data_IF_050709589055
#
_entry.id   IF_050709589055
#
_cell.length_a   1.000
_cell.length_b   1.000
_cell.length_c   1.000
_cell.angle_alpha   90.00
_cell.angle_beta   90.00
_cell.angle_gamma   90.00
#
_symmetry.space_group_name_H-M   'P 1'
#
loop_
_entity.id
_entity.type
_entity.pdbx_description
1 polymer ?
#
# COMPACT_ATOMS: atom_id res chain seq x y z
N UNK A 1 3.13 11.32 -17.52
CA UNK A 1 2.56 10.36 -17.04
C UNK A 1 2.59 10.55 -15.18
N UNK A 2 1.05 10.92 -14.78
CA UNK A 2 1.65 11.11 -13.17
C UNK A 2 1.41 9.79 -12.91
N UNK A 3 2.04 9.18 -11.92
CA UNK A 3 1.63 8.04 -11.40
C UNK A 3 0.44 8.23 -10.34
N UNK A 4 -0.20 7.08 -10.13
CA UNK A 4 -1.67 6.95 -9.05
C UNK A 4 -1.56 5.78 -8.73
N UNK A 5 -1.17 5.87 -7.23
CA UNK A 5 -1.27 4.79 -6.53
C UNK A 5 -2.43 4.18 -5.82
N UNK A 6 -2.73 3.07 -6.70
CA UNK A 6 -4.08 2.07 -6.37
C UNK A 6 -4.48 1.85 -5.22
N UNK A 7 -4.15 2.35 -4.46
CA UNK A 7 -4.74 1.52 -2.89
C UNK A 7 -5.69 1.34 -2.62
N UNK A 8 -7.13 1.54 -3.47
CA UNK A 8 -8.16 0.81 -3.27
C UNK A 8 -8.48 -0.76 -3.56
N UNK A 9 -7.70 -0.96 -4.76
CA UNK A 9 -7.95 -2.01 -5.55
C UNK A 9 -6.53 -3.17 -4.69
N UNK A 10 -5.74 -2.36 -3.62
CA UNK A 10 -4.61 -3.04 -3.55
C UNK A 10 -5.65 -3.68 -1.99
N UNK A 11 -5.97 -2.97 -1.45
CA UNK A 11 -7.01 -3.11 0.05
C UNK A 11 -8.03 -4.02 -0.34
N UNK A 12 -8.70 -3.63 -1.69
CA UNK A 12 -9.64 -5.31 -1.96
C UNK A 12 -8.83 -6.50 -2.21
N UNK A 13 -7.93 -6.16 -2.77
CA UNK A 13 -7.24 -7.51 -2.95
C UNK A 13 -6.59 -8.27 -1.92
N UNK A 14 -5.93 -7.69 -0.52
CA UNK A 14 -5.73 -8.09 0.40
C UNK A 14 -7.06 -8.53 1.04
N UNK A 15 -7.99 -8.02 0.69
CA UNK A 15 -9.38 -8.29 1.77
C UNK A 15 -10.21 -9.29 1.43
N UNK A 16 -10.86 -9.20 0.18
CA UNK A 16 -11.32 -9.80 -0.35
C UNK A 16 -10.71 -11.39 -1.48
N UNK A 17 -9.38 -10.73 -2.09
CA UNK A 17 -8.85 -12.02 -2.39
C UNK A 17 -7.29 -12.93 -1.77
N UNK A 18 -6.71 -12.08 -1.23
CA UNK A 18 -5.64 -12.55 0.10
C UNK A 18 -6.62 -13.23 1.41
N UNK A 19 -7.16 -12.96 1.53
CA UNK A 19 -7.51 -13.02 3.04
C UNK A 19 -6.91 -12.50 4.16
N UNK A 20 -6.53 -11.57 4.23
CA UNK A 20 -5.21 -11.02 4.85
C UNK A 20 -6.33 -11.02 6.30
N UNK A 21 -7.63 -11.07 6.84
CA UNK A 21 -7.94 -10.98 8.33
C UNK A 21 -7.63 -12.33 8.55
N UNK A 22 -7.08 -13.59 8.06
CA UNK A 22 -6.97 -14.84 8.41
C UNK A 22 -5.55 -14.43 9.11
N UNK A 23 -4.54 -13.66 8.56
CA UNK A 23 -3.30 -13.15 9.21
C UNK A 23 -3.39 -12.76 11.15
N UNK A 24 -4.63 -11.86 10.83
CA UNK A 24 -4.59 -11.54 12.52
C UNK A 24 -5.06 -12.56 13.19
N UNK A 25 -5.64 -13.95 12.56
CA UNK A 25 -6.45 -15.18 13.54
C UNK A 25 -4.96 -15.85 13.93
N UNK A 26 -3.66 -15.46 13.11
CA UNK A 26 -2.81 -16.36 13.68
C UNK A 26 -2.27 -16.17 15.31
N UNK A 27 -2.66 -14.81 15.48
CA UNK A 27 -1.57 -14.14 16.77
C UNK A 27 -0.62 -13.59 16.37
N UNK A 28 0.21 -14.48 15.24
CA UNK A 28 1.99 -13.57 14.87
C UNK A 28 1.93 -12.12 14.88
N UNK A 29 0.59 -11.43 14.76
CA UNK A 29 0.82 -9.73 14.27
C UNK A 29 -0.12 -9.41 15.14
N UNK A 30 0.05 -9.22 16.59
CA UNK A 30 -0.89 -8.88 17.35
C UNK A 30 -1.37 -6.97 17.35
N UNK A 31 -1.19 -6.42 16.74
CA UNK A 31 -0.76 -4.87 15.86
C UNK A 31 -1.59 -4.60 14.68
N UNK A 32 -1.96 -5.80 14.49
CA UNK A 32 -2.23 -5.81 12.61
C UNK A 32 -4.15 -5.55 13.12
N UNK A 33 -4.73 -4.47 12.47
CA UNK A 33 -5.43 -4.37 11.91
C UNK A 33 -6.21 -3.97 10.79
N UNK A 34 -7.21 -4.19 10.29
CA UNK A 34 -7.75 -2.85 9.06
C UNK A 34 -7.91 -1.93 8.88
N UNK A 35 -7.86 -1.31 9.49
CA UNK A 35 -7.45 0.11 9.51
C UNK A 35 -6.50 0.53 9.95
N UNK A 36 -5.14 0.29 10.31
CA UNK A 36 -3.79 0.40 10.19
C UNK A 36 -3.44 -0.32 8.61
N UNK A 37 -3.88 -1.29 8.28
CA UNK A 37 -3.57 -1.70 6.49
C UNK A 37 -3.90 -0.90 5.93
N UNK A 38 -5.21 0.14 6.24
CA UNK A 38 -5.79 1.35 5.23
C UNK A 38 -4.67 2.45 5.26
N UNK A 39 -4.45 3.03 6.72
CA UNK A 39 -3.32 3.68 6.90
C UNK A 39 -1.88 3.87 6.15
N UNK A 40 -1.53 2.65 6.40
CA UNK A 40 -0.40 2.25 5.61
C UNK A 40 -0.06 2.28 4.59
N UNK A 41 -1.43 1.68 3.54
CA UNK A 41 -1.68 1.66 2.37
C UNK A 41 -1.32 3.82 1.60
N UNK A 42 -2.72 4.33 2.56
CA UNK A 42 -2.58 5.61 2.14
C UNK A 42 -1.32 6.08 1.94
N UNK A 43 -0.62 5.99 3.37
CA UNK A 43 0.98 6.71 3.57
C UNK A 43 1.65 6.57 2.30
N UNK A 44 1.80 5.05 2.17
CA UNK A 44 2.48 4.50 1.11
C UNK A 44 2.09 5.14 -0.20
N UNK A 45 0.95 5.29 -0.50
CA UNK A 45 0.21 6.28 -1.87
C UNK A 45 0.75 7.35 -2.14
N UNK A 46 0.75 7.70 -1.23
CA UNK A 46 0.79 9.32 -0.73
C UNK A 46 2.47 9.63 -0.75
N UNK A 47 3.66 8.61 -0.28
CA UNK A 47 4.86 8.63 -0.52
C UNK A 47 5.44 8.29 -1.89
N UNK A 48 4.53 6.97 -2.87
CA UNK A 48 5.29 6.83 -3.76
C UNK A 48 4.38 7.92 -4.82
N UNK A 49 3.76 8.47 -4.75
CA UNK A 49 3.36 10.14 -5.59
C UNK A 49 4.12 11.23 -5.79
N UNK A 50 4.01 11.36 -4.57
CA UNK A 50 4.77 12.57 -3.85
C UNK A 50 6.42 12.88 -3.86
N UNK A 51 7.02 11.44 -3.48
CA UNK A 51 8.54 11.34 -3.58
C UNK A 51 9.02 10.57 -4.87
N UNK A 52 8.63 9.46 -4.73
CA UNK A 52 9.21 8.13 -5.73
C UNK A 52 9.00 8.27 -7.09
N UNK A 53 7.98 8.99 -7.56
CA UNK A 53 7.51 9.00 -9.03
C UNK A 53 8.01 10.20 -9.81
N UNK A 54 8.37 11.20 -8.83
CA UNK A 54 9.19 12.46 -9.35
C UNK A 54 10.62 12.01 -9.91
N UNK A 55 10.90 11.47 -8.82
CA UNK A 55 12.64 10.92 -8.93
C UNK A 55 12.65 9.81 -10.65
N UNK A 56 11.92 9.27 -10.82
CA UNK A 56 11.94 8.09 -11.84
C UNK A 56 12.38 8.69 -13.33
N UNK A 57 12.03 10.02 -13.47
CA UNK A 57 12.88 10.33 -14.67
C UNK A 57 14.25 10.81 -14.75
N UNK A 58 14.41 11.74 -13.47
CA UNK A 58 15.25 11.97 -13.04
C UNK A 58 16.78 10.62 -13.10
N UNK A 59 16.22 9.53 -12.93
CA UNK A 59 16.70 8.33 -12.47
C UNK A 59 16.90 7.75 -14.02
N UNK A 60 16.22 7.75 -15.02
CA UNK A 60 15.85 7.11 -16.31
C UNK A 60 17.05 7.92 -17.26
N UNK A 61 17.50 9.22 -16.45
CA UNK A 61 18.30 10.22 -17.52
C UNK A 61 19.69 9.92 -16.97
N UNK A 62 19.52 9.21 -16.76
CA UNK A 62 21.83 8.84 -16.34
C UNK A 62 21.98 7.32 -16.65
#
# INVERSE_FOLDING_TARGET
MTYRAPTRDLAFTLQAVAGIDQVAATGAFPDYDADLMGAVLEAAGQFSEGVLAPLNRIGDQK
#
